data_IF_623436783438
#
_entry.id   IF_623436783438
#
_cell.length_a   1.000
_cell.length_b   1.000
_cell.length_c   1.000
_cell.angle_alpha   90.00
_cell.angle_beta   90.00
_cell.angle_gamma   90.00
#
_symmetry.space_group_name_H-M   'P 1'
#
loop_
_entity.id
_entity.type
_entity.pdbx_description
1 polymer ?
#
# COMPACT_ATOMS: atom_id res chain seq x y z
N UNK A 1 26.11 -28.06 -5.14
CA UNK A 1 25.89 -27.39 -5.97
C UNK A 1 24.48 -26.31 -5.21
N UNK A 2 25.09 -24.74 -5.06
CA UNK A 2 23.99 -23.98 -4.43
C UNK A 2 22.77 -23.70 -5.61
N UNK A 3 21.14 -24.66 -5.20
CA UNK A 3 20.08 -23.89 -5.94
C UNK A 3 19.94 -21.94 -5.99
N UNK A 4 19.96 -21.18 -7.13
CA UNK A 4 19.90 -20.48 -7.51
C UNK A 4 18.39 -20.09 -6.79
N UNK A 5 18.32 -19.19 -5.65
CA UNK A 5 16.85 -18.90 -5.62
C UNK A 5 16.50 -17.91 -6.18
N UNK A 6 15.13 -18.57 -7.40
CA UNK A 6 14.62 -17.18 -8.08
C UNK A 6 14.39 -15.95 -7.17
N UNK A 7 15.07 -14.87 -7.07
CA UNK A 7 14.90 -13.83 -6.64
C UNK A 7 13.91 -13.18 -7.02
N UNK A 8 12.79 -13.15 -6.53
CA UNK A 8 11.79 -12.30 -7.06
C UNK A 8 11.95 -10.74 -7.98
N UNK A 9 11.61 -10.30 -8.99
CA UNK A 9 12.23 -8.64 -8.94
C UNK A 9 11.65 -7.84 -8.13
N UNK A 10 12.20 -6.87 -7.74
CA UNK A 10 11.94 -5.47 -6.60
C UNK A 10 11.11 -4.34 -7.98
N UNK A 11 10.27 -4.06 -7.14
CA UNK A 11 9.21 -3.01 -7.99
C UNK A 11 10.18 -1.97 -8.69
N UNK A 12 11.32 -1.55 -8.11
CA UNK A 12 12.38 -0.87 -9.09
C UNK A 12 13.05 -1.32 -10.64
N UNK A 13 13.80 -2.53 -9.81
CA UNK A 13 14.42 -3.78 -11.27
C UNK A 13 13.33 -3.89 -12.13
N UNK A 14 11.95 -3.80 -11.75
CA UNK A 14 10.99 -4.70 -13.16
C UNK A 14 9.92 -3.11 -13.77
N UNK A 15 10.59 -2.30 -12.54
CA UNK A 15 10.33 -0.98 -13.94
C UNK A 15 11.08 -0.58 -14.61
N UNK A 16 12.84 -0.56 -14.20
CA UNK A 16 13.85 -0.31 -15.33
C UNK A 16 13.90 -1.10 -15.93
N UNK A 17 13.43 -2.39 -15.89
CA UNK A 17 13.88 -3.58 -16.79
C UNK A 17 12.35 -3.39 -17.87
N UNK A 18 11.03 -2.82 -17.61
CA UNK A 18 10.14 -2.17 -18.48
C UNK A 18 10.32 -0.88 -19.20
N UNK A 19 11.22 0.03 -18.84
CA UNK A 19 11.57 1.07 -19.55
C UNK A 19 12.46 0.42 -20.36
N UNK A 20 13.35 -0.31 -20.47
CA UNK A 20 14.19 -0.12 -21.25
C UNK A 20 13.86 -1.14 -22.17
N UNK A 21 12.57 -2.01 -21.94
CA UNK A 21 11.61 -2.53 -23.12
C UNK A 21 11.37 -1.63 -23.82
N UNK A 22 10.45 -0.84 -23.46
CA UNK A 22 9.28 -0.17 -23.71
C UNK A 22 10.79 1.19 -24.71
N UNK A 23 11.95 1.68 -24.07
CA UNK A 23 13.15 2.36 -25.24
C UNK A 23 13.51 1.61 -26.00
N UNK A 24 13.21 0.30 -26.42
CA UNK A 24 14.02 -0.94 -27.73
C UNK A 24 12.63 -0.85 -28.59
N UNK A 25 11.42 -0.24 -27.95
CA UNK A 25 10.22 -0.67 -28.93
C UNK A 25 10.18 1.45 -29.88
N UNK A 26 11.07 2.12 -29.91
CA UNK A 26 10.84 3.61 -29.83
C UNK A 26 11.92 3.56 -31.43
N UNK A 27 12.39 2.40 -31.86
CA UNK A 27 13.77 3.00 -32.78
C UNK A 27 12.61 2.03 -33.60
N UNK A 28 13.33 2.84 -34.84
CA UNK A 28 12.88 3.00 -36.85
C UNK A 28 12.88 1.68 -36.86
N UNK A 29 13.83 0.48 -36.55
CA UNK A 29 13.98 -0.64 -37.30
C UNK A 29 13.61 -1.81 -36.30
N UNK A 30 11.84 -2.06 -35.94
CA UNK A 30 12.10 -3.26 -35.23
C UNK A 30 11.05 -4.09 -35.90
N UNK A 31 12.05 -5.43 -36.01
CA UNK A 31 11.65 -6.60 -36.19
C UNK A 31 10.54 -7.22 -35.23
N UNK A 32 9.52 -7.35 -36.08
CA UNK A 32 7.98 -7.98 -35.20
C UNK A 32 8.21 -9.20 -34.91
N UNK A 33 9.21 -10.16 -35.10
CA UNK A 33 9.23 -11.86 -34.89
C UNK A 33 10.68 -11.16 -33.37
N UNK A 34 11.28 -10.55 -33.53
CA UNK A 34 12.39 -10.38 -32.96
C UNK A 34 11.82 -9.26 -31.60
N UNK A 35 10.56 -8.95 -31.31
CA UNK A 35 9.92 -8.15 -30.36
C UNK A 35 9.25 -8.92 -29.42
N UNK A 36 8.79 -9.45 -30.35
CA UNK A 36 6.90 -10.64 -29.58
C UNK A 36 7.64 -11.19 -28.14
N UNK A 37 9.04 -11.41 -28.38
CA UNK A 37 9.22 -11.88 -26.85
C UNK A 37 9.33 -10.96 -25.58
N UNK A 38 10.32 -9.88 -26.05
CA UNK A 38 10.38 -8.66 -25.13
C UNK A 38 8.37 -7.50 -25.14
N UNK A 39 7.70 -7.81 -26.06
CA UNK A 39 6.37 -7.70 -25.68
C UNK A 39 5.89 -8.10 -24.59
N UNK A 40 6.29 -10.05 -24.89
CA UNK A 40 5.87 -10.91 -23.95
C UNK A 40 6.10 -10.13 -22.27
N UNK A 41 7.45 -10.48 -22.16
CA UNK A 41 7.76 -9.77 -21.00
C UNK A 41 7.66 -8.55 -20.61
N UNK A 42 7.44 -7.61 -21.61
CA UNK A 42 7.00 -6.41 -21.08
C UNK A 42 5.45 -5.97 -20.34
N UNK A 43 4.77 -7.14 -21.05
CA UNK A 43 3.04 -7.67 -20.11
C UNK A 43 3.29 -8.27 -18.92
N UNK A 44 4.17 -9.09 -18.73
CA UNK A 44 4.71 -9.56 -17.38
C UNK A 44 5.08 -8.73 -16.30
N UNK A 45 6.16 -7.56 -16.83
CA UNK A 45 6.62 -6.73 -15.22
C UNK A 45 5.82 -5.74 -15.44
N UNK A 46 4.48 -5.30 -16.50
CA UNK A 46 3.26 -4.24 -16.29
C UNK A 46 2.56 -5.23 -15.00
N UNK A 47 2.12 -6.43 -15.21
CA UNK A 47 1.08 -6.94 -14.85
C UNK A 47 1.79 -6.89 -13.00
N UNK A 48 3.02 -7.64 -12.90
CA UNK A 48 3.59 -7.56 -12.03
C UNK A 48 3.68 -6.11 -10.67
N UNK A 49 4.07 -5.12 -11.82
CA UNK A 49 3.89 -4.06 -11.33
C UNK A 49 2.89 -3.44 -10.37
N UNK A 50 1.46 -3.73 -11.47
CA UNK A 50 0.37 -3.28 -10.45
C UNK A 50 -0.49 -4.07 -9.94
N UNK A 51 -0.11 -5.58 -9.31
CA UNK A 51 -0.47 -6.36 -8.57
C UNK A 51 0.37 -5.95 -6.95
N UNK A 52 1.67 -5.50 -7.38
CA UNK A 52 2.53 -5.57 -5.89
C UNK A 52 2.20 -3.69 -5.69
N UNK A 53 2.00 -2.84 -6.64
CA UNK A 53 1.41 -1.62 -5.99
C UNK A 53 0.04 -1.38 -5.40
N UNK A 54 -0.88 -2.34 -6.13
CA UNK A 54 -2.04 -2.29 -5.19
C UNK A 54 -1.76 -3.58 -4.05
N UNK A 55 -1.09 -4.36 -3.63
CA UNK A 55 -0.56 -4.45 -2.56
C UNK A 55 0.00 -3.74 -1.42
N UNK A 56 0.59 -2.89 -1.53
CA UNK A 56 1.35 -1.40 -0.99
C UNK A 56 0.17 -0.63 -0.57
N UNK A 57 -0.57 -0.35 -1.93
CA UNK A 57 -1.90 0.19 -1.40
C UNK A 57 -2.61 0.43 -0.25
N UNK A 58 -2.93 -1.05 -0.06
CA UNK A 58 -3.57 -1.99 0.62
C UNK A 58 -2.78 -1.87 2.32
N UNK A 59 -1.59 -2.11 1.92
CA UNK A 59 -0.75 -1.70 3.50
C UNK A 59 -0.71 -0.35 4.21
N UNK A 60 -0.60 0.24 3.55
CA UNK A 60 -0.88 1.63 3.95
C UNK A 60 -1.95 2.01 3.95
N UNK A 61 -2.68 1.69 3.69
CA UNK A 61 -4.46 1.78 4.13
C UNK A 61 -4.48 1.32 5.85
N UNK A 62 -4.11 0.18 5.54
CA UNK A 62 -3.96 -0.64 7.02
C UNK A 62 -3.32 0.06 8.00
N UNK A 63 -2.41 0.35 8.11
CA UNK A 63 -1.13 1.33 8.61
C UNK A 63 -1.89 2.38 8.87
N UNK A 64 -2.54 3.17 8.40
CA UNK A 64 -3.05 4.37 8.19
C UNK A 64 -4.37 4.06 9.29
N UNK A 65 -5.36 3.61 9.20
CA UNK A 65 -6.20 2.84 10.33
C UNK A 65 -5.73 2.87 11.32
N UNK A 66 -4.90 2.02 11.33
CA UNK A 66 -4.27 1.69 12.78
C UNK A 66 -3.75 2.52 13.68
N UNK A 67 -3.27 3.50 12.77
CA UNK A 67 -2.55 4.55 13.57
C UNK A 67 -3.82 5.79 13.79
N UNK A 68 -4.66 5.74 13.08
CA UNK A 68 -6.00 6.46 13.57
C UNK A 68 -6.65 6.35 14.69
N UNK A 69 -6.93 4.82 14.98
CA UNK A 69 -7.80 3.94 15.76
C UNK A 69 -6.85 4.22 17.25
N UNK A 70 -5.42 4.33 17.09
CA UNK A 70 -4.43 4.37 18.59
C UNK A 70 -4.44 5.54 19.39
N UNK A 71 -5.12 6.48 18.14
CA UNK A 71 -4.59 7.98 18.52
C UNK A 71 -6.14 8.64 19.39
N UNK A 72 -7.08 7.85 18.85
CA UNK A 72 -8.72 7.85 19.36
C UNK A 72 -8.91 7.54 20.35
N UNK A 73 -8.35 6.41 21.34
CA UNK A 73 -8.45 6.26 22.07
C UNK A 73 -8.15 6.87 23.85
N UNK A 74 -6.77 7.71 23.53
CA UNK A 74 -5.56 8.59 24.66
C UNK A 74 -6.84 9.44 24.95
N UNK A 75 -8.06 10.00 24.55
CA UNK A 75 -8.53 11.49 25.29
C UNK A 75 -9.88 11.08 25.94
N UNK A 76 -10.02 10.15 26.70
CA UNK A 76 -11.36 9.65 27.10
C UNK A 76 -11.05 9.24 28.65
N UNK A 77 -9.76 9.83 29.29
CA UNK A 77 -9.78 9.43 30.85
C UNK A 77 -9.21 11.07 31.80
N UNK A 78 -10.32 11.77 31.38
CA UNK A 78 -9.88 12.99 32.83
C UNK A 78 -11.62 13.86 32.52
N UNK A 79 -12.07 13.19 33.75
CA UNK A 79 -13.20 14.01 34.25
C UNK A 79 -14.13 13.00 35.26
N UNK A 80 -13.31 12.82 36.38
CA UNK A 80 -13.74 12.81 37.68
C UNK A 80 -14.12 13.46 38.41
N UNK A 81 -15.40 13.30 38.26
CA UNK A 81 -16.11 14.37 39.60
C UNK A 81 -17.41 13.53 39.85
N UNK A 82 -16.95 12.32 40.51
CA UNK A 82 -17.92 12.07 41.51
C UNK A 82 -18.70 13.26 42.54
N UNK A 83 -20.12 12.93 42.89
CA UNK A 83 -20.38 13.43 44.13
C UNK A 83 -20.72 14.83 44.21
N UNK A 84 -22.32 14.91 44.12
CA UNK A 84 -22.85 15.43 45.14
C UNK A 84 -24.56 14.84 44.66
N UNK A 85 -24.93 14.16 45.00
CA UNK A 85 -26.54 14.08 45.37
C UNK A 85 -27.09 14.85 46.76
N UNK A 86 -27.41 16.00 46.61
CA UNK A 86 -27.98 16.08 47.65
C UNK A 86 -29.40 16.66 47.09
N UNK A 87 -30.57 15.91 47.54
CA UNK A 87 -31.59 16.06 47.12
C UNK A 87 -32.91 15.89 48.60
N UNK A 88 -32.84 16.75 49.37
CA UNK A 88 -33.95 17.07 50.62
C UNK A 88 -34.63 18.34 50.31
N UNK A 89 -35.61 18.25 49.85
CA UNK A 89 -36.97 18.48 50.41
C UNK A 89 -36.48 19.66 51.02
N UNK A 90 -37.30 20.93 51.15
CA UNK A 90 -39.15 21.20 51.24
C UNK A 90 -39.67 22.64 50.88
N UNK A 91 -40.48 22.06 50.35
CA UNK A 91 -41.43 22.99 49.71
C UNK A 91 -42.20 24.50 49.66
N UNK A 92 -42.80 25.26 49.38
CA UNK A 92 -42.73 26.48 48.48
C UNK A 92 -43.51 27.72 49.43
N UNK A 93 -42.73 29.18 49.59
CA UNK A 93 -43.91 30.29 49.88
C UNK A 93 -44.37 31.05 48.72
#
# INVERSE_FOLDING_TARGET
>A
MTNPKTTQPTLNTAFNELEKIVAQFEHDEIDLEQSLPKFKRGLELAQFLKTRLGELENEIKTVKAEFETTTSKTNSKSAVSETSANISDELPF
#
